data_IF_369114598520
#
_entry.id   IF_369114598520
#
_cell.length_a   1.000
_cell.length_b   1.000
_cell.length_c   1.000
_cell.angle_alpha   90.00
_cell.angle_beta   90.00
_cell.angle_gamma   90.00
#
_symmetry.space_group_name_H-M   'P 1'
#
loop_
_entity.id
_entity.type
_entity.pdbx_description
1 polymer ?
#
# COMPACT_ATOMS: atom_id res chain seq x y z
N UNK A 1 -12.08 12.45 -2.62
CA UNK A 1 -11.40 12.30 -4.10
C UNK A 1 -10.12 10.95 -3.26
N UNK A 2 -9.83 9.89 -4.05
CA UNK A 2 -9.07 9.00 -4.13
C UNK A 2 -7.87 10.29 -4.16
N UNK A 3 -6.36 9.14 -4.02
CA UNK A 3 -5.31 9.87 -4.13
C UNK A 3 -5.41 9.50 -5.73
N UNK A 4 -4.74 11.13 -6.38
CA UNK A 4 -3.81 10.90 -7.95
C UNK A 4 -2.48 11.40 -7.52
N UNK A 5 -1.85 10.48 -8.45
CA UNK A 5 -0.09 10.76 -8.35
C UNK A 5 -0.26 10.88 -9.85
N UNK A 6 0.95 11.66 -10.53
CA UNK A 6 0.77 12.14 -12.19
C UNK A 6 2.85 11.67 -12.17
N UNK A 7 3.05 10.88 -12.81
CA UNK A 7 4.40 10.96 -13.17
C UNK A 7 4.69 11.61 -14.65
N UNK A 8 5.15 12.66 -14.29
CA UNK A 8 5.35 14.01 -15.17
C UNK A 8 6.53 13.49 -16.27
N UNK A 9 5.95 12.80 -16.99
CA UNK A 9 7.28 11.75 -18.61
C UNK A 9 6.76 12.24 -19.87
N UNK A 10 5.61 13.13 -20.24
CA UNK A 10 5.27 13.38 -21.10
C UNK A 10 4.40 14.97 -21.36
N UNK A 11 4.06 16.04 -21.93
CA UNK A 11 3.71 16.73 -21.92
C UNK A 11 2.14 16.85 -22.15
N UNK A 12 1.35 15.48 -21.90
CA UNK A 12 0.43 15.39 -22.33
C UNK A 12 -0.17 14.90 -20.29
N UNK A 13 1.02 14.03 -20.18
CA UNK A 13 0.92 14.16 -18.34
C UNK A 13 0.70 15.46 -17.56
N UNK A 14 1.82 16.47 -18.00
CA UNK A 14 1.81 17.14 -17.42
C UNK A 14 0.88 18.48 -17.80
N UNK A 15 -0.18 18.04 -18.54
CA UNK A 15 -0.89 18.89 -19.15
C UNK A 15 -2.28 18.30 -18.48
N UNK A 16 -3.08 16.94 -17.92
CA UNK A 16 -3.86 16.00 -17.11
C UNK A 16 -3.24 16.67 -15.75
N UNK A 17 -1.97 17.19 -15.17
CA UNK A 17 -1.85 17.51 -13.86
C UNK A 17 -1.91 19.05 -13.38
N UNK A 18 -1.44 19.45 -14.35
CA UNK A 18 -2.29 20.99 -14.29
C UNK A 18 -3.71 20.98 -14.14
N UNK A 19 -4.69 20.45 -14.97
CA UNK A 19 -6.32 20.36 -15.09
C UNK A 19 -6.47 19.53 -13.81
N UNK A 20 -6.07 18.90 -13.19
CA UNK A 20 -6.29 18.29 -11.57
C UNK A 20 -5.69 19.53 -10.72
N UNK A 21 -4.67 19.81 -10.77
CA UNK A 21 -4.55 20.78 -9.72
C UNK A 21 -5.73 22.25 -9.45
N UNK A 22 -6.12 22.65 -10.97
CA UNK A 22 -7.16 23.89 -10.98
C UNK A 22 -8.20 23.35 -10.75
N UNK A 23 -8.90 22.40 -10.56
CA UNK A 23 -10.52 21.43 -10.46
C UNK A 23 -10.52 21.27 -8.45
N UNK A 24 -9.11 21.10 -8.00
CA UNK A 24 -9.50 20.60 -6.72
C UNK A 24 -10.04 21.39 -5.35
N UNK A 25 -10.66 21.12 -4.40
CA UNK A 25 -11.02 21.74 -3.71
C UNK A 25 -10.41 22.43 -2.69
N UNK A 26 -10.39 23.91 -2.22
CA UNK A 26 -10.06 24.16 -1.20
C UNK A 26 -9.40 23.65 -0.16
N UNK A 27 -8.05 23.24 0.51
CA UNK A 27 -7.19 22.85 1.78
C UNK A 27 -6.75 21.72 1.16
N UNK A 28 -6.19 21.18 -0.12
CA UNK A 28 -5.50 20.40 -0.50
C UNK A 28 -4.36 20.86 -0.63
N UNK A 29 -3.12 20.33 -0.69
CA UNK A 29 -1.65 20.99 -0.80
C UNK A 29 -1.43 20.07 -2.09
N UNK A 30 -0.65 20.63 -2.90
CA UNK A 30 0.06 19.88 -4.02
C UNK A 30 1.64 19.69 -3.66
N UNK A 31 2.46 18.50 -4.00
CA UNK A 31 3.90 18.75 -4.03
C UNK A 31 4.66 18.42 -5.14
N UNK A 32 5.75 18.50 -5.60
CA UNK A 32 6.33 18.52 -6.45
C UNK A 32 7.90 17.68 -6.08
N UNK A 33 7.85 16.41 -6.26
CA UNK A 33 9.36 15.82 -5.80
C UNK A 33 9.88 15.15 -6.90
N UNK A 34 11.17 14.91 -7.15
CA UNK A 34 11.89 14.44 -8.01
C UNK A 34 11.28 12.28 -8.01
N UNK A 35 11.14 12.27 -8.91
CA UNK A 35 10.66 10.03 -8.90
C UNK A 35 11.90 9.86 -8.21
N UNK A 36 11.60 9.00 -7.11
CA UNK A 36 12.74 8.05 -6.70
C UNK A 36 12.34 6.17 -6.98
N UNK A 37 12.85 5.33 -6.93
CA UNK A 37 13.03 3.71 -6.98
C UNK A 37 12.36 3.53 -6.07
N UNK A 38 12.48 4.25 -4.50
CA UNK A 38 11.86 4.14 -3.29
C UNK A 38 10.27 4.72 -3.05
N UNK A 39 10.30 5.54 -4.17
CA UNK A 39 8.45 6.39 -4.20
C UNK A 39 7.53 5.26 -5.33
N UNK A 40 8.24 4.43 -6.17
CA UNK A 40 7.80 3.89 -7.12
C UNK A 40 7.60 2.34 -6.32
N UNK A 41 8.14 1.64 -5.78
CA UNK A 41 8.46 0.38 -5.13
C UNK A 41 6.89 0.60 -3.76
N UNK A 42 7.01 2.01 -3.47
CA UNK A 42 5.71 2.26 -2.08
C UNK A 42 4.26 2.54 -2.98
N UNK A 43 4.10 2.84 -4.18
CA UNK A 43 3.09 2.75 -4.99
C UNK A 43 2.64 1.40 -5.47
N UNK A 44 4.18 0.34 -5.50
CA UNK A 44 3.05 -0.87 -5.91
C UNK A 44 2.79 -1.44 -4.21
N UNK A 45 3.74 -1.58 -3.64
CA UNK A 45 3.06 -1.74 -2.24
C UNK A 45 1.77 -1.81 -2.46
N UNK A 46 1.33 0.00 -1.97
CA UNK A 46 -0.33 0.30 -1.71
C UNK A 46 -0.99 -0.20 -2.89
N UNK A 47 -0.30 -0.85 -4.47
CA UNK A 47 -1.63 -1.14 -5.58
C UNK A 47 -2.05 -2.49 -4.98
N UNK A 48 -0.91 -3.24 -4.60
CA UNK A 48 -1.24 -5.02 -4.21
C UNK A 48 -1.88 -4.55 -2.70
N UNK A 49 -2.14 -4.26 -2.11
CA UNK A 49 -2.36 -3.88 -1.39
C UNK A 49 -3.95 -3.50 -1.14
N UNK A 50 -4.11 -2.24 -2.13
CA UNK A 50 -5.82 -2.51 -2.60
C UNK A 50 -6.40 -3.59 -3.66
N UNK A 51 -5.42 -4.00 -4.11
CA UNK A 51 -6.11 -5.25 -4.87
C UNK A 51 -6.67 -6.30 -3.50
N UNK A 52 -5.47 -6.91 -2.78
CA UNK A 52 -5.99 -7.47 -1.69
C UNK A 52 -6.86 -7.14 -0.90
N UNK A 53 -7.44 -5.79 -0.68
CA UNK A 53 -8.55 -5.10 -0.12
C UNK A 53 -9.54 -5.33 -0.60
N UNK A 54 -9.84 -5.17 -1.95
CA UNK A 54 -11.33 -4.79 -2.63
C UNK A 54 -11.17 -7.00 -2.80
N UNK A 55 -10.88 -7.94 -2.81
CA UNK A 55 -10.74 -9.39 -3.28
C UNK A 55 -10.67 -10.02 -2.35
N UNK A 56 -9.86 -10.21 -1.38
CA UNK A 56 -10.00 -11.02 -0.23
C UNK A 56 -10.48 -10.80 1.16
N UNK A 57 -11.24 -11.43 1.73
CA UNK A 57 -12.10 -11.40 3.05
C UNK A 57 -11.16 -12.34 3.62
N UNK A 58 -10.49 -12.26 5.03
CA UNK A 58 -9.64 -12.93 5.78
C UNK A 58 -10.66 -12.50 7.35
N UNK A 59 -10.33 -13.72 8.37
CA UNK A 59 -10.89 -13.50 9.88
C UNK A 59 -10.29 -12.88 10.32
N UNK A 60 -11.25 -12.19 11.53
CA UNK A 60 -11.07 -10.63 12.47
C UNK A 60 -11.95 -11.42 13.59
N UNK A 61 -11.38 -11.52 14.78
CA UNK A 61 -12.28 -11.91 15.83
C UNK A 61 -13.36 -13.25 15.29
N UNK A 62 -12.72 -14.51 14.55
CA UNK A 62 -13.40 -15.38 14.25
C UNK A 62 -14.36 -15.13 13.37
N UNK A 63 -14.82 -13.97 12.86
CA UNK A 63 -15.62 -13.14 11.47
C UNK A 63 -14.44 -12.90 10.06
N UNK A 64 -15.29 -13.79 9.20
CA UNK A 64 -14.61 -13.35 7.56
C UNK A 64 -15.33 -11.99 7.63
N UNK A 65 -13.99 -11.02 7.22
CA UNK A 65 -14.09 -9.25 6.55
C UNK A 65 -13.44 -9.04 5.92
N UNK A 66 -14.06 -8.08 5.34
CA UNK A 66 -13.11 -7.30 4.41
C UNK A 66 -12.40 -6.21 5.14
N UNK A 67 -11.07 -6.15 5.28
CA UNK A 67 -10.17 -5.45 5.75
C UNK A 67 -9.33 -4.16 4.67
N UNK A 68 -9.13 -3.52 5.82
CA UNK A 68 -9.01 -1.78 4.32
C UNK A 68 -7.06 -2.24 4.45
N UNK A 69 -6.51 -1.69 3.42
CA UNK A 69 -5.46 -1.74 2.71
C UNK A 69 -4.05 -1.51 3.60
N UNK A 70 -4.86 -0.72 4.97
CA UNK A 70 -3.61 -0.85 5.90
C UNK A 70 -3.37 -1.70 6.47
N UNK A 71 -4.64 -2.45 7.31
CA UNK A 71 -4.96 -3.57 7.57
C UNK A 71 -4.10 -4.46 7.19
N UNK A 72 -4.01 -4.85 5.99
CA UNK A 72 -3.30 -5.88 4.96
C UNK A 72 -1.83 -6.01 4.95
N UNK A 73 -1.52 -4.27 5.26
CA UNK A 73 0.16 -3.52 5.40
C UNK A 73 0.56 -4.55 6.51
N UNK A 74 -0.56 -4.71 7.67
CA UNK A 74 0.07 -5.16 9.00
C UNK A 74 0.00 -6.24 9.63
N UNK A 75 -0.82 -6.77 8.69
CA UNK A 75 -1.09 -8.54 8.32
C UNK A 75 0.15 -9.01 7.71
N UNK A 76 0.42 -8.38 6.44
CA UNK A 76 1.37 -8.98 5.80
C UNK A 76 2.98 -8.95 6.20
N UNK A 77 2.98 -7.65 6.75
CA UNK A 77 4.35 -7.25 7.46
C UNK A 77 4.70 -7.90 8.73
N UNK A 78 3.95 -8.05 10.15
CA UNK A 78 3.57 -9.16 10.71
C UNK A 78 4.27 -10.97 10.45
N UNK A 79 3.27 -11.13 9.20
CA UNK A 79 3.53 -12.38 8.83
C UNK A 79 4.91 -12.74 7.96
N UNK A 80 5.34 -11.87 6.95
CA UNK A 80 6.74 -11.69 6.64
C UNK A 80 7.75 -12.27 7.43
N UNK A 81 7.83 -11.63 8.54
CA UNK A 81 8.83 -11.24 9.56
C UNK A 81 8.68 -11.91 10.77
N UNK A 82 7.41 -12.95 10.85
CA UNK A 82 6.95 -13.59 12.50
C UNK A 82 7.16 -12.35 13.49
N UNK A 83 6.61 -10.87 13.33
CA UNK A 83 6.67 -10.02 14.49
C UNK A 83 5.79 -10.71 15.33
N UNK A 84 6.53 -10.27 16.51
CA UNK A 84 6.13 -11.10 17.81
C UNK A 84 6.08 -10.37 19.16
N UNK A 85 6.15 -8.98 18.77
CA UNK A 85 6.57 -7.62 19.50
C UNK A 85 5.47 -7.44 19.91
N UNK A 86 4.61 -7.46 21.35
CA UNK A 86 3.12 -7.42 21.79
C UNK A 86 3.32 -6.15 23.03
N UNK A 87 2.75 -5.06 23.39
CA UNK A 87 2.65 -4.47 24.45
C UNK A 87 1.88 -4.40 25.14
N UNK A 88 1.72 -4.29 26.32
CA UNK A 88 -0.05 -3.68 27.33
C UNK A 88 -0.82 -2.47 26.68
N UNK A 89 -2.07 -2.57 26.41
CA UNK A 89 -2.64 -1.96 26.07
C UNK A 89 -3.30 -0.51 27.02
N UNK A 90 -2.88 0.32 27.17
CA UNK A 90 -3.35 1.84 28.13
C UNK A 90 -4.60 1.64 28.71
N UNK A 91 -5.47 1.10 28.35
CA UNK A 91 -6.39 0.69 29.15
C UNK A 91 -7.01 -1.12 29.42
N UNK A 92 -5.74 -1.61 29.33
CA UNK A 92 -5.90 -3.16 29.56
C UNK A 92 -5.40 -3.74 27.72
N UNK A 93 -5.71 -4.87 27.89
CA UNK A 93 -5.44 -5.61 26.57
C UNK A 93 -4.25 -5.94 25.91
N UNK A 94 -3.90 -6.45 24.73
CA UNK A 94 -2.96 -6.46 24.20
C UNK A 94 -2.92 -5.71 22.51
N UNK A 95 -1.55 -4.96 22.09
CA UNK A 95 -1.18 -4.76 21.05
C UNK A 95 -0.05 -4.91 20.71
N UNK A 96 -0.64 -5.46 19.15
CA UNK A 96 0.95 -6.14 18.42
C UNK A 96 1.88 -4.56 17.77
N UNK A 97 2.88 -4.55 18.27
CA UNK A 97 4.07 -3.33 17.72
C UNK A 97 4.04 -3.99 16.22
N UNK A 98 3.68 -3.70 15.13
CA UNK A 98 4.09 -3.67 13.28
C UNK A 98 5.48 -3.51 13.37
N UNK A 99 6.14 -3.52 12.43
CA UNK A 99 7.25 -3.24 11.78
C UNK A 99 6.36 -1.63 11.09
N UNK A 100 8.44 -0.59 11.13
CA UNK A 100 7.69 0.22 10.71
C UNK A 100 8.19 0.48 8.98
N UNK A 101 7.25 0.30 8.45
CA UNK A 101 7.78 0.45 6.37
C UNK A 101 8.41 1.61 6.02
N UNK A 102 8.46 2.53 6.76
CA UNK A 102 8.78 3.84 5.74
C UNK A 102 10.35 4.02 6.19
N UNK A 103 10.91 2.92 7.00
CA UNK A 103 12.13 3.03 7.20
C UNK A 103 13.03 1.55 6.61
N UNK A 104 11.91 0.81 5.93
CA UNK A 104 12.42 -0.21 5.71
C UNK A 104 13.67 0.04 4.14
N UNK A 105 14.64 -1.21 3.67
CA UNK A 105 15.49 -1.07 2.95
C UNK A 105 14.64 -1.17 1.26
N UNK A 106 14.22 -1.19 0.30
CA UNK A 106 14.45 -1.02 -0.78
C UNK A 106 13.91 -3.13 -1.08
N UNK A 107 14.95 -3.59 -0.92
CA UNK A 107 15.33 -4.96 -0.33
C UNK A 107 13.93 -5.33 0.31
N UNK A 108 13.86 -5.05 1.67
CA UNK A 108 13.08 -5.44 2.33
C UNK A 108 11.80 -5.03 1.83
N UNK A 109 11.29 -4.33 0.99
CA UNK A 109 10.50 -3.76 0.19
C UNK A 109 9.78 -4.46 -0.79
N UNK A 110 11.08 -4.95 -1.32
CA UNK A 110 11.10 -6.14 -2.78
C UNK A 110 10.05 -7.22 -1.78
N UNK A 111 11.14 -8.13 -1.26
CA UNK A 111 10.34 -9.13 0.02
C UNK A 111 9.36 -9.07 0.57
N UNK A 112 9.03 -7.78 1.05
CA UNK A 112 7.55 -7.94 1.15
C UNK A 112 6.15 -7.76 -0.12
N UNK A 113 6.61 -6.89 -0.64
CA UNK A 113 5.88 -7.23 -2.48
C UNK A 113 5.83 -9.09 -3.05
N UNK A 114 6.93 -9.77 -2.88
CA UNK A 114 6.89 -10.67 -3.60
C UNK A 114 5.67 -11.76 -2.61
N UNK A 115 6.05 -10.99 -1.31
CA UNK A 115 5.42 -12.62 -0.17
C UNK A 115 3.53 -11.72 -0.48
N UNK A 116 3.43 -10.65 -0.60
CA UNK A 116 1.86 -10.47 -1.15
C UNK A 116 1.38 -10.75 -2.39
N UNK A 117 2.08 -11.17 -3.57
CA UNK A 117 1.87 -11.26 -4.69
C UNK A 117 1.49 -13.01 -4.18
N UNK A 118 2.60 -13.83 -3.85
CA UNK A 118 2.20 -15.03 -3.48
C UNK A 118 1.11 -15.74 -2.72
N UNK A 119 0.74 -14.50 -1.73
CA UNK A 119 -0.33 -14.73 -0.72
C UNK A 119 -1.63 -14.43 -1.52
N UNK A 120 -1.70 -13.79 -2.28
CA UNK A 120 -2.97 -13.13 -3.38
C UNK A 120 -3.22 -13.87 -4.31
N UNK A 121 -1.85 -14.17 -5.05
CA UNK A 121 -2.49 -15.52 -6.41
C UNK A 121 -2.96 -17.05 -5.87
N UNK A 122 -2.39 -17.33 -4.13
CA UNK A 122 -2.82 -18.65 -3.72
C UNK A 122 -4.65 -18.01 -3.29
N UNK A 123 -5.28 -17.21 -3.19
CA UNK A 123 -6.67 -16.85 -3.61
C UNK A 123 -6.88 -16.20 -4.43
N UNK A 124 -6.31 -16.18 -5.80
CA UNK A 124 -7.02 -15.78 -6.67
C UNK A 124 -7.42 -14.65 -7.28
N UNK A 125 -6.33 -13.58 -6.60
CA UNK A 125 -6.16 -12.31 -6.83
C UNK A 125 -5.83 -11.60 -8.20
N UNK A 126 -6.77 -11.13 -8.91
CA UNK A 126 -6.91 -9.98 -9.95
C UNK A 126 -5.86 -9.13 -9.81
N UNK A 127 -4.69 -8.82 -10.27
CA UNK A 127 -3.68 -7.57 -10.31
C UNK A 127 -4.54 -6.63 -11.06
N UNK A 128 -3.48 -5.12 -10.09
CA UNK A 128 -3.93 -4.14 -11.48
C UNK A 128 -2.48 -3.90 -12.11
N UNK A 129 -2.77 -3.28 -13.33
CA UNK A 129 -1.35 -3.12 -14.38
C UNK A 129 -0.06 -2.50 -13.29
N UNK A 130 -0.67 -1.75 -12.26
CA UNK A 130 0.17 -0.85 -11.20
C UNK A 130 1.23 -1.84 -10.40
N UNK A 131 0.23 -2.78 -9.45
CA UNK A 131 0.22 -4.14 -9.18
C UNK A 131 1.45 -5.16 -9.59
N UNK A 132 1.15 -5.19 -10.49
CA UNK A 132 2.58 -6.04 -11.66
C UNK A 132 3.78 -4.81 -12.33
N UNK A 133 3.81 -3.91 -11.54
CA UNK A 133 4.82 -3.22 -12.22
C UNK A 133 5.20 -2.19 -13.39
N UNK A 134 4.00 -2.59 -13.92
CA UNK A 134 3.72 -2.39 -15.71
C UNK A 134 3.70 -0.70 -16.11
N UNK A 135 3.02 -0.33 -14.94
CA UNK A 135 2.80 1.53 -14.51
C UNK A 135 3.46 2.20 -13.98
N UNK A 136 4.38 1.71 -13.70
CA UNK A 136 5.83 2.85 -12.31
C UNK A 136 6.63 3.11 -13.29
#
# INVERSE_FOLDING_TARGET
MEKQVFNLVSPLVRRNAAHAIANVPDGYRCELRPRTRTLDQNSLLWSCLNDLARQVEWPINGKQERLSPHDWKDIMTASLWQENRVAMGVRGGFVMLGRRTSTMSVRAMTELVDFIHAFGDDHGVQWSPTSLGRDL
#
